data_IF_140165500270
#
_entry.id   IF_140165500270
#
_cell.length_a   1.000
_cell.length_b   1.000
_cell.length_c   1.000
_cell.angle_alpha   90.00
_cell.angle_beta   90.00
_cell.angle_gamma   90.00
#
_symmetry.space_group_name_H-M   'P 1'
#
loop_
_entity.id
_entity.type
_entity.pdbx_description
1 polymer ?
#
# COMPACT_ATOMS: atom_id res chain seq x y z
N UNK A 1 -7.74 12.67 -16.84
CA UNK A 1 -6.56 11.83 -17.50
C UNK A 1 -6.22 11.18 -15.36
N UNK A 2 -6.54 9.98 -15.32
CA UNK A 2 -6.04 9.05 -14.83
C UNK A 2 -4.45 8.82 -14.48
N UNK A 3 -3.20 8.86 -13.48
CA UNK A 3 -2.05 8.75 -13.61
C UNK A 3 -1.68 7.20 -13.24
N UNK A 4 -0.45 7.10 -13.87
CA UNK A 4 -0.12 5.47 -13.73
C UNK A 4 1.48 5.54 -13.74
N UNK A 5 1.81 5.12 -12.36
CA UNK A 5 3.23 4.67 -12.20
C UNK A 5 3.62 3.27 -11.95
N UNK A 6 4.56 3.05 -12.51
CA UNK A 6 5.16 1.79 -12.84
C UNK A 6 7.06 1.38 -12.26
N UNK A 7 6.45 0.48 -11.26
CA UNK A 7 7.39 0.37 -10.44
C UNK A 7 8.41 -0.92 -11.13
N UNK A 8 9.70 -0.43 -11.07
CA UNK A 8 11.12 -1.55 -11.10
C UNK A 8 10.99 -2.44 -10.54
N UNK A 9 11.72 -3.34 -10.07
CA UNK A 9 12.16 -4.29 -9.36
C UNK A 9 12.79 -3.82 -8.46
N UNK A 10 12.57 -4.09 -7.04
CA UNK A 10 13.36 -3.55 -5.74
C UNK A 10 13.15 -2.32 -6.00
N UNK A 11 12.48 -1.35 -6.46
CA UNK A 11 12.00 -0.06 -6.38
C UNK A 11 10.96 0.37 -5.22
N UNK A 12 10.58 1.57 -4.68
CA UNK A 12 9.69 1.61 -4.15
C UNK A 12 9.57 3.05 -3.89
N UNK A 13 8.44 3.45 -3.13
CA UNK A 13 8.38 4.55 -2.90
C UNK A 13 8.35 5.08 -1.48
N UNK A 14 8.86 5.71 -0.94
CA UNK A 14 8.74 6.30 0.43
C UNK A 14 8.65 7.82 0.70
N UNK A 15 7.39 8.08 1.61
CA UNK A 15 6.85 9.08 2.16
C UNK A 15 7.48 9.51 3.30
N UNK A 16 8.74 9.93 3.50
CA UNK A 16 9.21 10.38 4.95
C UNK A 16 8.29 11.45 5.34
N UNK A 17 9.23 11.82 6.56
CA UNK A 17 8.70 12.90 7.72
C UNK A 17 8.56 14.08 7.31
N UNK A 18 7.07 14.60 7.18
CA UNK A 18 6.79 15.98 6.51
C UNK A 18 6.72 16.10 5.19
N UNK A 19 6.76 14.91 4.54
CA UNK A 19 6.26 14.58 3.13
C UNK A 19 4.44 14.24 3.47
N UNK A 20 4.13 13.97 2.25
CA UNK A 20 2.92 13.62 1.74
C UNK A 20 2.54 13.22 0.48
N UNK A 21 1.52 12.21 0.44
CA UNK A 21 1.58 11.71 -0.77
C UNK A 21 -0.12 11.24 -1.02
N UNK A 22 -1.07 12.54 -1.52
CA UNK A 22 -2.42 12.60 -1.70
C UNK A 22 -2.37 11.92 -3.11
N UNK A 23 -2.91 11.01 -3.47
CA UNK A 23 -3.60 10.46 -4.82
C UNK A 23 -4.81 10.17 -4.41
N UNK A 24 -5.69 11.22 -4.91
CA UNK A 24 -7.29 11.38 -5.20
C UNK A 24 -7.44 11.36 -6.46
N UNK A 25 -8.33 9.85 -7.55
CA UNK A 25 -8.76 9.38 -8.19
C UNK A 25 -10.23 9.63 -8.35
N UNK A 26 -10.87 9.19 -9.17
CA UNK A 26 -12.33 9.14 -9.37
C UNK A 26 -12.46 7.46 -9.90
N UNK A 27 -14.50 7.18 -9.72
CA UNK A 27 -14.22 5.69 -10.13
C UNK A 27 -13.89 5.72 -11.48
N UNK A 28 -14.13 6.37 -12.21
CA UNK A 28 -13.99 6.34 -13.88
C UNK A 28 -12.36 6.99 -14.21
N UNK A 29 -12.01 7.64 -13.66
CA UNK A 29 -10.18 8.04 -13.57
C UNK A 29 -9.37 7.79 -12.39
N UNK A 30 -9.87 6.42 -11.78
CA UNK A 30 -8.68 6.16 -10.90
C UNK A 30 -6.96 6.13 -11.34
N UNK A 31 -6.17 6.09 -9.72
CA UNK A 31 -5.08 6.46 -10.42
C UNK A 31 -4.39 4.37 -10.04
N UNK A 32 -2.88 4.70 -10.55
CA UNK A 32 -2.81 3.21 -10.73
C UNK A 32 -1.34 3.29 -10.31
N UNK A 33 -0.86 2.64 -8.78
CA UNK A 33 0.59 2.00 -8.57
C UNK A 33 1.03 0.70 -8.59
N UNK A 34 1.89 0.55 -10.01
CA UNK A 34 1.78 -1.46 -10.23
C UNK A 34 2.97 -1.58 -10.36
N UNK A 35 3.40 -2.98 -10.44
CA UNK A 35 4.80 -3.17 -11.41
C UNK A 35 5.51 -2.97 -12.26
N UNK A 36 6.08 -2.96 -13.33
CA UNK A 36 6.66 -3.12 -14.75
C UNK A 36 5.59 -4.38 -15.49
N UNK A 37 5.82 -5.58 -14.69
CA UNK A 37 5.12 -6.62 -14.91
C UNK A 37 4.14 -6.90 -14.02
N UNK A 38 3.28 -7.58 -14.30
CA UNK A 38 1.94 -8.28 -13.95
C UNK A 38 2.20 -9.49 -13.13
N UNK A 39 3.15 -9.59 -11.99
CA UNK A 39 3.89 -10.07 -11.73
C UNK A 39 3.37 -10.34 -9.91
N UNK A 40 3.23 -11.01 -9.47
CA UNK A 40 3.10 -10.81 -7.77
C UNK A 40 4.32 -10.88 -6.87
N UNK A 41 4.42 -9.56 -6.42
CA UNK A 41 5.37 -9.35 -5.22
C UNK A 41 6.52 -8.75 -5.85
N UNK A 42 6.77 -7.93 -7.66
CA UNK A 42 7.25 -7.64 -8.41
C UNK A 42 8.31 -6.07 -7.60
N UNK A 43 7.87 -5.85 -7.18
CA UNK A 43 8.22 -4.29 -6.88
C UNK A 43 7.92 -4.03 -5.31
N UNK A 44 8.91 -3.00 -4.38
CA UNK A 44 8.74 -2.93 -3.14
C UNK A 44 6.93 -2.44 -2.80
N UNK A 45 6.70 -1.49 -3.28
CA UNK A 45 5.26 -1.25 -3.41
C UNK A 45 5.77 0.69 -2.35
N UNK A 46 4.82 0.75 -1.45
CA UNK A 46 4.55 2.43 -0.83
C UNK A 46 4.87 2.33 0.82
N UNK A 47 5.79 3.18 1.32
CA UNK A 47 6.42 2.82 2.38
C UNK A 47 5.49 4.59 2.89
N UNK A 48 4.69 4.66 4.06
CA UNK A 48 4.29 5.69 4.73
C UNK A 48 5.40 5.88 5.94
N UNK A 49 6.11 6.73 6.03
CA UNK A 49 6.66 7.25 7.30
C UNK A 49 6.07 8.87 8.43
N UNK A 50 5.65 9.20 7.30
CA UNK A 50 4.97 10.45 7.37
C UNK A 50 3.22 10.53 8.19
N UNK A 51 3.14 11.02 9.26
CA UNK A 51 1.90 11.41 9.80
C UNK A 51 1.29 12.22 9.31
N UNK A 52 1.31 13.10 8.37
CA UNK A 52 0.36 13.58 7.34
C UNK A 52 -1.06 13.20 7.02
N UNK A 53 -2.14 13.52 7.56
CA UNK A 53 -3.37 13.38 7.00
C UNK A 53 -3.31 13.65 5.84
N UNK A 54 -2.61 14.41 4.97
CA UNK A 54 -3.13 14.41 3.41
C UNK A 54 -2.09 13.01 3.05
N UNK A 55 -1.37 11.87 3.59
CA UNK A 55 -1.58 10.87 3.03
C UNK A 55 -2.81 9.80 2.75
N UNK A 56 -3.39 10.23 1.30
CA UNK A 56 -4.77 9.80 0.96
C UNK A 56 -4.71 8.80 -0.61
N UNK A 57 -4.79 7.98 -0.24
CA UNK A 57 -5.17 7.24 -1.75
C UNK A 57 -6.55 6.40 -1.71
N UNK A 58 -7.42 7.42 -2.55
CA UNK A 58 -8.88 7.45 -3.15
C UNK A 58 -9.05 7.05 -4.49
N UNK A 59 -9.78 6.12 -4.93
CA UNK A 59 -9.89 5.42 -6.13
C UNK A 59 -8.43 4.86 -6.75
N UNK A 60 -7.73 3.96 -5.88
CA UNK A 60 -6.68 3.82 -6.06
C UNK A 60 -6.46 2.70 -6.25
N UNK A 61 -5.63 2.04 -7.92
CA UNK A 61 -4.97 0.78 -7.90
C UNK A 61 -3.88 0.13 -6.85
N UNK A 62 -3.40 -0.05 -6.10
CA UNK A 62 -2.47 -0.68 -5.92
C UNK A 62 -1.78 -2.36 -5.84
N UNK A 63 -0.87 -2.71 -6.92
CA UNK A 63 -0.96 -3.64 -7.39
C UNK A 63 0.94 -3.96 -6.97
N UNK A 64 0.94 -5.39 -7.41
CA UNK A 64 2.18 -6.42 -7.42
C UNK A 64 3.49 -6.02 -6.47
N UNK A 65 3.03 -5.05 -5.68
CA UNK A 65 3.80 -4.49 -4.60
C UNK A 65 4.79 -5.55 -3.51
N UNK A 66 5.35 -5.25 -2.79
CA UNK A 66 5.23 -6.68 -1.79
C UNK A 66 6.61 -7.32 -2.07
N UNK A 67 7.70 -6.99 -2.97
CA UNK A 67 8.93 -7.94 -3.26
C UNK A 67 10.02 -8.07 -1.82
N UNK A 68 10.04 -7.33 -1.41
CA UNK A 68 10.82 -7.32 0.18
C UNK A 68 10.42 -6.39 0.65
N UNK A 69 10.65 -6.32 2.11
CA UNK A 69 10.48 -4.82 3.09
C UNK A 69 11.57 -3.86 3.07
N UNK A 70 11.12 -2.58 3.06
CA UNK A 70 11.86 -1.22 2.97
C UNK A 70 13.04 -0.99 3.44
N UNK A 71 13.10 -1.75 4.93
CA UNK A 71 14.33 -2.01 5.58
C UNK A 71 14.79 -3.21 5.38
N UNK A 72 15.05 -3.91 4.35
CA UNK A 72 15.12 -5.28 3.78
C UNK A 72 14.96 -6.57 4.46
N UNK A 73 13.70 -6.30 5.16
CA UNK A 73 13.33 -7.23 6.21
C UNK A 73 12.61 -8.19 5.12
N UNK A 74 11.74 -9.44 5.57
CA UNK A 74 10.66 -10.09 5.25
C UNK A 74 9.85 -9.26 5.51
N UNK A 75 9.08 -7.65 5.32
CA UNK A 75 8.09 -7.36 5.54
C UNK A 75 7.45 -6.87 4.52
N UNK A 76 6.87 -7.92 3.88
CA UNK A 76 6.70 -7.70 2.03
C UNK A 76 4.95 -7.58 2.41
N UNK A 77 5.05 -5.98 2.15
CA UNK A 77 3.26 -5.14 1.45
C UNK A 77 3.27 -4.59 0.67
N UNK A 78 2.17 -4.54 -0.11
CA UNK A 78 1.84 -3.32 -1.41
C UNK A 78 1.88 -2.04 -0.60
N UNK A 79 1.57 -2.18 0.53
CA UNK A 79 1.85 -0.78 1.51
C UNK A 79 1.78 -1.06 3.00
N UNK A 80 3.28 -0.28 3.40
CA UNK A 80 3.35 -0.43 4.91
C UNK A 80 3.24 0.73 5.09
N UNK A 81 2.76 0.67 6.64
CA UNK A 81 2.60 1.96 7.62
C UNK A 81 3.54 1.97 8.63
N UNK A 82 4.78 2.80 8.75
CA UNK A 82 5.09 2.19 10.11
C UNK A 82 4.55 3.11 11.59
N UNK A 83 5.46 2.91 12.32
CA UNK A 83 5.15 3.22 13.73
C UNK A 83 4.89 4.76 13.86
N UNK A 84 3.63 5.77 14.26
CA UNK A 84 3.61 6.79 13.93
C UNK A 84 2.91 7.20 12.89
N UNK A 85 2.91 6.86 11.93
CA UNK A 85 2.94 7.16 10.35
C UNK A 85 1.42 7.02 10.19
N UNK A 86 0.63 7.57 8.85
CA UNK A 86 -0.91 7.84 8.86
C UNK A 86 -1.47 7.59 7.28
N UNK A 87 -2.08 6.79 7.17
CA UNK A 87 -2.83 6.51 5.98
C UNK A 87 -4.28 6.43 6.00
N UNK A 88 -4.75 6.91 4.87
CA UNK A 88 -6.32 7.00 4.54
C UNK A 88 -6.15 6.39 3.20
N UNK A 89 -7.23 4.81 2.95
CA UNK A 89 -6.84 4.70 1.83
C UNK A 89 -8.65 3.91 1.78
N UNK A 90 -9.34 4.47 0.37
CA UNK A 90 -11.02 4.45 0.19
C UNK A 90 -10.74 4.07 -1.17
N UNK A 91 -12.29 3.17 -1.33
CA UNK A 91 -12.87 3.22 -2.79
C UNK A 91 -11.69 2.64 -3.47
N UNK A 92 -10.32 1.64 -3.09
CA UNK A 92 -9.45 1.22 -3.81
C UNK A 92 -9.54 0.01 -3.97
N UNK A 93 -8.31 -0.55 -5.01
CA UNK A 93 -7.94 -1.72 -4.96
C UNK A 93 -6.37 -2.04 -4.95
N UNK A 94 -6.65 -3.60 -3.54
CA UNK A 94 -4.93 -3.75 -2.98
C UNK A 94 -4.95 -4.95 -3.49
N UNK A 95 -3.98 -5.38 -4.72
CA UNK A 95 -3.90 -6.49 -5.13
C UNK A 95 -2.37 -7.29 -5.59
N UNK A 96 -2.14 -8.33 -5.71
CA UNK A 96 -0.72 -9.14 -5.91
C UNK A 96 -0.50 -8.66 -5.46
N UNK A 97 -0.03 -8.33 -4.08
CA UNK A 97 1.16 -8.46 -3.06
C UNK A 97 1.56 -9.91 -3.00
N UNK A 98 3.23 -9.81 -2.75
CA UNK A 98 4.02 -10.56 -2.80
C UNK A 98 4.29 -10.93 -1.02
N UNK A 99 2.68 -10.41 -0.45
CA UNK A 99 2.74 -10.73 1.26
C UNK A 99 1.39 -9.79 1.46
N UNK A 100 1.26 -8.98 2.60
CA UNK A 100 0.14 -8.44 3.01
C UNK A 100 -0.14 -7.28 1.89
N UNK A 101 -1.42 -7.14 1.65
CA UNK A 101 -1.79 -5.86 0.79
C UNK A 101 -1.23 -4.41 1.46
N UNK A 102 -1.26 -4.28 2.96
CA UNK A 102 -1.20 -3.40 3.89
C UNK A 102 -0.71 -4.61 4.95
N UNK A 103 0.27 -3.20 5.42
CA UNK A 103 0.86 -4.20 6.79
C UNK A 103 0.84 -3.09 7.70
N UNK A 104 0.15 -2.48 8.66
CA UNK A 104 0.27 -1.25 9.50
C UNK A 104 1.60 -2.32 10.74
N UNK A 105 2.63 -1.64 10.94
CA UNK A 105 3.37 -1.49 12.42
C UNK A 105 2.64 -1.04 13.62
N UNK A 106 3.12 -1.30 14.54
CA UNK A 106 2.58 -0.88 16.30
C UNK A 106 3.09 0.62 16.00
N UNK A 107 1.15 1.20 16.29
CA UNK A 107 1.70 3.02 16.63
C UNK A 107 0.83 3.00 15.04
N UNK A 108 1.13 2.76 14.00
CA UNK A 108 0.50 3.18 12.68
C UNK A 108 -0.45 3.09 12.81
N UNK A 109 -1.34 4.28 11.91
CA UNK A 109 -2.88 4.59 11.93
C UNK A 109 -3.34 3.97 10.52
N UNK A 110 -4.20 3.77 10.17
CA UNK A 110 -4.92 3.17 8.81
C UNK A 110 -6.21 3.84 9.01
N UNK A 111 -6.98 4.65 8.43
CA UNK A 111 -8.27 4.07 8.23
C UNK A 111 -8.53 3.89 6.78
N UNK A 112 -9.39 3.07 6.78
CA UNK A 112 -9.98 2.34 5.83
C UNK A 112 -11.35 2.24 5.39
N UNK A 113 -11.71 2.10 3.91
CA UNK A 113 -13.46 1.73 3.67
C UNK A 113 -13.55 1.60 2.19
N UNK A 114 -14.14 1.00 1.62
CA UNK A 114 -15.03 0.20 0.81
C UNK A 114 -14.00 -0.03 -0.43
N UNK A 115 -12.61 -1.11 0.29
CA UNK A 115 -11.42 -1.55 -0.34
C UNK A 115 -12.08 -2.79 -1.05
N UNK A 116 -11.14 -3.78 -1.93
CA UNK A 116 -11.17 -4.77 -2.49
C UNK A 116 -9.67 -5.06 -2.10
N UNK A 117 -9.65 -6.03 -1.89
CA UNK A 117 -8.67 -7.08 -1.63
C UNK A 117 -8.60 -8.58 -2.68
N UNK A 118 -7.24 -8.90 -3.21
CA UNK A 118 -7.26 -10.17 -3.96
C UNK A 118 -6.24 -10.36 -4.27
N UNK A 119 -5.44 -11.43 -4.66
CA UNK A 119 -4.17 -11.93 -4.96
C UNK A 119 -3.30 -12.18 -4.26
N UNK A 120 -3.47 -11.30 -3.03
CA UNK A 120 -2.39 -11.15 -1.62
C UNK A 120 -1.69 -12.58 -0.88
N UNK A 121 -0.26 -12.48 -0.70
CA UNK A 121 0.03 -14.35 -0.65
C UNK A 121 0.20 -14.15 0.54
N UNK A 122 -0.39 -13.00 1.68
CA UNK A 122 -0.51 -13.41 2.60
C UNK A 122 -1.79 -13.21 3.20
N UNK A 123 -2.34 -14.14 4.40
CA UNK A 123 -3.56 -13.46 4.77
C UNK A 123 -3.44 -12.95 6.22
N UNK A 124 -4.21 -11.16 6.54
CA UNK A 124 -4.09 -10.91 8.03
C UNK A 124 -4.87 -11.61 8.66
N UNK A 125 -4.89 -10.87 10.23
CA UNK A 125 -5.55 -10.80 10.79
C UNK A 125 -7.25 -10.57 11.07
N UNK A 126 -7.84 -10.36 9.83
CA UNK A 126 -9.00 -9.61 9.41
C UNK A 126 -9.72 -10.22 8.32
N UNK A 127 -11.31 -9.75 8.46
CA UNK A 127 -12.16 -10.61 7.64
C UNK A 127 -12.06 -10.30 5.70
N UNK A 128 -11.03 -9.10 5.66
CA UNK A 128 -10.79 -8.95 4.50
C UNK A 128 -9.36 -9.86 3.86
N UNK A 129 -8.78 -10.39 4.82
CA UNK A 129 -7.72 -11.22 4.04
C UNK A 129 -6.60 -10.15 3.64
N UNK A 130 -5.99 -9.41 3.94
CA UNK A 130 -5.11 -8.46 3.36
C UNK A 130 -4.40 -7.61 4.32
N UNK A 131 -4.77 -7.41 5.20
CA UNK A 131 -4.27 -6.78 5.89
C UNK A 131 -4.20 -6.97 7.26
N UNK A 132 -2.59 -7.17 7.79
CA UNK A 132 -1.90 -6.95 8.80
C UNK A 132 -1.79 -5.67 9.79
N UNK A 133 -2.59 -6.01 10.77
CA UNK A 133 -2.31 -5.02 11.93
C UNK A 133 -1.45 -5.08 13.02
N UNK A 134 -0.54 -4.66 13.52
CA UNK A 134 0.67 -5.30 14.59
C UNK A 134 0.40 -4.52 15.83
N UNK A 135 -0.81 -3.63 15.64
CA UNK A 135 -1.55 -3.01 17.05
C UNK A 135 -2.60 -4.05 17.92
N UNK A 136 -2.74 -5.44 17.32
CA UNK A 136 -4.02 -6.06 17.87
C UNK A 136 -3.51 -7.24 18.86
#
# INVERSE_FOLDING_TARGET
AGAEFWGQPLSGISVDNGGSLNATGTATTGITFRGEQDVVGYWRGLQYRSNNANNVLDYVTLANGGTRGFDGGDRRANLEILPTAMATITNSTVRDSGGFGIRILEEGNLTQSNNTFSGNTSTGNTANGGIEDDNI
#
